data_IF_638185100347
#
_entry.id   IF_638185100347
#
_cell.length_a   1.000
_cell.length_b   1.000
_cell.length_c   1.000
_cell.angle_alpha   90.00
_cell.angle_beta   90.00
_cell.angle_gamma   90.00
#
_symmetry.space_group_name_H-M   'P 1'
#
loop_
_entity.id
_entity.type
_entity.pdbx_description
1 polymer ?
#
# COMPACT_ATOMS: atom_id res chain seq x y z
N UNK A 1 7.38 -33.76 -21.95
CA UNK A 1 6.17 -32.07 -21.35
C UNK A 1 6.58 -31.51 -22.11
N UNK A 2 5.00 -31.02 -22.53
CA UNK A 2 4.73 -29.72 -23.25
C UNK A 2 5.25 -28.87 -22.14
N UNK A 3 6.15 -27.85 -23.51
CA UNK A 3 7.11 -26.83 -22.82
C UNK A 3 6.29 -25.45 -21.64
N UNK A 4 6.34 -25.25 -21.00
CA UNK A 4 5.57 -24.53 -19.89
C UNK A 4 5.79 -23.26 -20.16
N UNK A 5 4.40 -22.25 -20.38
CA UNK A 5 4.57 -20.65 -20.73
C UNK A 5 4.83 -20.08 -19.95
N UNK A 6 6.28 -20.74 -20.05
CA UNK A 6 7.56 -19.18 -19.03
C UNK A 6 8.94 -19.54 -20.28
N UNK A 7 10.22 -18.38 -20.37
CA UNK A 7 10.91 -18.81 -21.38
C UNK A 7 12.12 -19.21 -21.00
N UNK A 8 12.71 -19.85 -22.20
CA UNK A 8 14.00 -20.39 -21.51
C UNK A 8 14.88 -19.15 -22.27
N UNK A 9 15.84 -19.15 -20.85
CA UNK A 9 16.20 -17.65 -20.80
C UNK A 9 18.34 -18.08 -20.45
N UNK A 10 18.72 -17.66 -21.11
CA UNK A 10 20.72 -18.04 -20.90
C UNK A 10 21.19 -17.38 -19.56
N UNK A 11 20.85 -15.79 -19.47
CA UNK A 11 21.47 -15.03 -18.08
C UNK A 11 20.44 -15.13 -17.14
N UNK A 12 21.36 -15.07 -16.36
CA UNK A 12 20.07 -14.52 -14.91
C UNK A 12 20.23 -13.01 -14.94
N UNK A 13 20.55 -12.35 -15.60
CA UNK A 13 20.16 -10.61 -15.99
C UNK A 13 19.04 -10.90 -16.53
N UNK A 14 18.61 -11.94 -17.76
CA UNK A 14 17.48 -11.96 -18.51
C UNK A 14 15.55 -12.46 -17.40
N UNK A 15 15.82 -13.19 -16.49
CA UNK A 15 15.35 -13.35 -16.27
C UNK A 15 14.19 -12.08 -15.41
N UNK A 16 14.75 -10.98 -15.42
CA UNK A 16 13.81 -9.32 -15.12
C UNK A 16 13.66 -8.56 -16.78
N UNK A 17 13.86 -9.61 -18.04
CA UNK A 17 13.50 -8.76 -18.88
C UNK A 17 12.17 -8.67 -19.45
N UNK A 18 11.57 -7.80 -19.75
CA UNK A 18 10.31 -7.61 -20.25
C UNK A 18 9.75 -8.12 -21.25
N UNK A 19 10.85 -7.31 -22.69
CA UNK A 19 10.52 -8.39 -23.49
C UNK A 19 10.92 -9.78 -23.65
N UNK A 20 11.52 -10.81 -23.13
CA UNK A 20 11.74 -12.25 -22.82
C UNK A 20 10.91 -12.51 -22.42
N UNK A 21 10.23 -12.15 -21.01
CA UNK A 21 9.72 -12.93 -20.07
C UNK A 21 7.99 -12.66 -19.77
N UNK A 22 7.51 -11.25 -20.61
CA UNK A 22 6.43 -11.17 -20.54
C UNK A 22 5.78 -11.02 -22.06
N UNK A 23 6.66 -10.38 -22.96
CA UNK A 23 5.66 -9.99 -24.45
C UNK A 23 5.88 -11.29 -25.00
N UNK A 24 6.35 -11.87 -25.08
CA UNK A 24 6.04 -13.13 -25.99
C UNK A 24 4.98 -14.22 -25.76
N UNK A 25 4.16 -13.52 -24.45
CA UNK A 25 3.30 -14.46 -24.19
C UNK A 25 1.95 -13.38 -23.88
N UNK A 26 1.69 -11.80 -24.57
CA UNK A 26 1.14 -11.09 -24.68
C UNK A 26 -0.34 -11.47 -25.44
N UNK A 27 0.16 -12.36 -26.74
CA UNK A 27 -0.70 -12.53 -27.34
C UNK A 27 -2.04 -13.77 -26.82
N UNK A 28 -1.25 -14.35 -25.62
CA UNK A 28 -2.52 -15.15 -24.59
C UNK A 28 -3.71 -14.85 -24.20
N UNK A 29 -3.76 -13.37 -24.14
CA UNK A 29 -4.71 -11.90 -23.67
C UNK A 29 -5.71 -12.45 -24.75
N UNK A 30 -5.47 -12.32 -26.03
CA UNK A 30 -6.48 -12.90 -27.14
C UNK A 30 -7.91 -13.62 -26.49
N UNK A 31 -6.93 -15.10 -26.54
CA UNK A 31 -7.80 -16.40 -26.33
C UNK A 31 -8.20 -16.58 -25.39
N UNK A 32 -7.38 -16.25 -23.98
CA UNK A 32 -7.75 -16.74 -22.53
C UNK A 32 -9.56 -16.22 -22.13
N UNK A 33 -9.93 -15.09 -22.69
CA UNK A 33 -11.17 -15.02 -22.09
C UNK A 33 -12.18 -16.25 -22.75
N UNK A 34 -11.47 -16.75 -24.10
CA UNK A 34 -12.81 -17.71 -24.53
C UNK A 34 -12.07 -19.30 -23.64
N UNK A 35 -11.10 -19.55 -23.83
CA UNK A 35 -10.65 -20.84 -23.23
C UNK A 35 -11.44 -20.77 -21.81
N UNK A 36 -11.11 -19.51 -20.98
CA UNK A 36 -12.22 -19.68 -19.73
C UNK A 36 -13.66 -19.86 -20.07
N UNK A 37 -14.14 -19.24 -20.67
CA UNK A 37 -15.32 -19.56 -21.13
C UNK A 37 -16.13 -20.55 -21.32
N UNK A 38 -15.16 -21.76 -22.18
CA UNK A 38 -15.29 -23.00 -22.73
C UNK A 38 -14.89 -23.66 -21.48
N UNK A 39 -13.79 -23.72 -20.61
CA UNK A 39 -13.64 -24.53 -19.26
C UNK A 39 -15.23 -24.39 -18.40
N UNK A 40 -15.36 -23.47 -18.49
CA UNK A 40 -16.92 -22.92 -17.49
C UNK A 40 -16.25 -23.22 -16.43
N UNK A 41 -16.93 -24.65 -15.64
CA UNK A 41 -16.86 -24.78 -14.80
C UNK A 41 -15.84 -25.58 -13.90
N UNK A 42 -15.71 -26.90 -15.07
CA UNK A 42 -15.02 -27.83 -15.62
C UNK A 42 -13.54 -27.47 -14.79
N UNK A 43 -13.06 -28.57 -13.25
CA UNK A 43 -12.11 -27.78 -12.90
C UNK A 43 -10.55 -28.58 -13.82
N UNK A 44 -10.83 -29.38 -14.75
CA UNK A 44 -9.66 -29.81 -15.16
C UNK A 44 -9.18 -29.11 -16.41
N UNK A 45 -10.29 -28.57 -17.31
CA UNK A 45 -10.15 -27.89 -17.78
C UNK A 45 -9.62 -26.43 -17.58
N UNK A 46 -10.15 -26.26 -16.74
CA UNK A 46 -9.69 -24.66 -15.99
C UNK A 46 -8.22 -24.54 -15.22
N UNK A 47 -7.70 -25.80 -14.39
CA UNK A 47 -6.53 -26.27 -14.30
C UNK A 47 -5.74 -26.30 -15.68
N UNK A 48 -6.18 -26.75 -16.99
CA UNK A 48 -5.09 -26.79 -18.05
C UNK A 48 -5.03 -25.58 -18.57
N UNK A 49 -6.26 -24.72 -18.72
CA UNK A 49 -6.22 -23.07 -18.85
C UNK A 49 -5.29 -22.06 -18.25
N UNK A 50 -5.53 -22.54 -16.85
CA UNK A 50 -4.43 -22.01 -15.82
C UNK A 50 -2.86 -22.05 -15.95
N UNK A 51 -2.49 -23.37 -16.09
CA UNK A 51 -1.02 -23.98 -16.35
C UNK A 51 -0.84 -23.85 -17.88
N UNK A 52 -1.26 -23.34 -18.55
CA UNK A 52 -1.06 -23.47 -20.45
C UNK A 52 -0.86 -21.61 -20.31
N UNK A 53 -1.45 -20.67 -19.67
CA UNK A 53 -1.23 -19.42 -19.77
C UNK A 53 0.19 -19.31 -18.32
N UNK A 54 1.14 -18.50 -19.34
CA UNK A 54 1.84 -17.28 -18.64
C UNK A 54 1.65 -16.85 -17.09
N UNK A 55 2.09 -16.91 -16.23
CA UNK A 55 1.54 -16.37 -14.58
C UNK A 55 1.35 -14.86 -14.23
N UNK A 56 2.20 -14.90 -15.48
CA UNK A 56 2.27 -13.00 -15.22
C UNK A 56 0.99 -12.21 -16.14
N UNK A 57 0.87 -12.93 -17.06
CA UNK A 57 -0.43 -12.82 -17.98
C UNK A 57 -1.84 -13.42 -17.38
N UNK A 58 -1.58 -14.23 -16.78
CA UNK A 58 -2.87 -14.66 -15.67
C UNK A 58 -3.34 -13.83 -15.02
N UNK A 59 -2.12 -12.88 -14.09
CA UNK A 59 -2.18 -11.99 -13.43
C UNK A 59 -2.65 -10.84 -13.88
N UNK A 60 -2.34 -10.42 -14.63
CA UNK A 60 -2.50 -9.06 -15.56
C UNK A 60 -4.05 -9.46 -15.94
N UNK A 61 -4.82 -10.43 -16.81
CA UNK A 61 -6.16 -10.34 -16.81
C UNK A 61 -6.75 -10.43 -15.71
N UNK A 62 -6.48 -11.29 -14.51
CA UNK A 62 -7.11 -10.99 -13.27
C UNK A 62 -7.48 -9.15 -12.84
N UNK A 63 -6.23 -8.89 -12.64
CA UNK A 63 -6.04 -7.19 -12.55
C UNK A 63 -6.75 -6.84 -13.58
N UNK A 64 -7.01 -7.09 -14.82
CA UNK A 64 -8.07 -6.38 -16.03
C UNK A 64 -9.45 -6.16 -15.79
N UNK A 65 -9.77 -7.54 -15.18
CA UNK A 65 -11.36 -7.60 -14.75
C UNK A 65 -11.79 -7.17 -13.14
N UNK A 66 -10.37 -6.94 -12.45
CA UNK A 66 -11.11 -6.65 -10.95
C UNK A 66 -10.98 -5.07 -11.37
N UNK A 67 -9.90 -4.36 -12.25
CA UNK A 67 -10.15 -2.93 -12.33
C UNK A 67 -11.48 -2.89 -12.59
N UNK A 68 -11.93 -3.47 -13.92
CA UNK A 68 -13.19 -3.36 -14.44
C UNK A 68 -14.64 -3.66 -13.35
N UNK A 69 -14.20 -4.14 -12.49
CA UNK A 69 -15.46 -4.64 -11.51
C UNK A 69 -15.21 -3.09 -10.53
N UNK A 70 -14.26 -2.77 -9.90
CA UNK A 70 -13.89 -1.43 -9.41
C UNK A 70 -14.29 -0.52 -9.60
N UNK A 71 -14.43 -0.27 -11.07
CA UNK A 71 -14.87 0.80 -11.91
C UNK A 71 -16.27 1.22 -12.03
N UNK A 72 -16.66 -0.20 -12.34
CA UNK A 72 -18.51 -0.44 -12.43
C UNK A 72 -19.00 -0.60 -10.96
N UNK A 73 -18.23 -1.37 -10.10
CA UNK A 73 -18.70 -0.59 -8.51
C UNK A 73 -19.02 0.50 -7.55
N UNK A 74 -17.52 1.37 -8.36
CA UNK A 74 -17.33 2.52 -7.77
C UNK A 74 -18.55 3.50 -8.13
N UNK A 75 -18.70 3.56 -9.85
CA UNK A 75 -19.30 4.67 -10.56
C UNK A 75 -21.05 4.22 -9.87
N UNK A 76 -21.27 2.87 -9.37
CA UNK A 76 -23.04 2.70 -9.32
C UNK A 76 -23.18 3.14 -7.71
N UNK A 77 -22.21 2.25 -6.83
CA UNK A 77 -22.58 2.95 -5.62
C UNK A 77 -22.07 4.76 -5.05
N UNK A 78 -21.53 5.04 -5.80
CA UNK A 78 -20.57 6.51 -6.00
C UNK A 78 -19.57 6.35 -4.64
N UNK A 79 -19.22 5.37 -4.45
CA UNK A 79 -18.44 4.93 -3.31
C UNK A 79 -16.82 4.47 -4.30
N UNK A 80 -15.74 5.50 -4.17
CA UNK A 80 -14.38 5.27 -4.79
C UNK A 80 -13.69 4.51 -3.54
N UNK A 81 -14.04 3.99 -2.68
CA UNK A 81 -13.09 3.14 -1.62
C UNK A 81 -13.07 1.44 -2.19
N UNK A 82 -13.68 1.33 -3.24
CA UNK A 82 -13.77 -0.04 -3.57
C UNK A 82 -12.31 -1.17 -3.59
N UNK A 83 -11.36 -0.24 -4.55
CA UNK A 83 -10.54 -0.81 -4.48
C UNK A 83 -9.64 -0.38 -2.88
N UNK A 84 -9.60 0.47 -2.36
CA UNK A 84 -9.04 0.33 -0.97
C UNK A 84 -9.59 -0.67 -0.11
N UNK A 85 -10.46 -1.12 -0.43
CA UNK A 85 -10.91 -2.56 0.53
C UNK A 85 -10.54 -3.38 0.29
N UNK A 86 -9.78 -3.85 -1.63
CA UNK A 86 -8.85 -5.30 -1.77
C UNK A 86 -7.51 -4.68 -1.49
N UNK A 87 -6.63 -3.14 -1.28
CA UNK A 87 -5.75 -2.79 -1.13
C UNK A 87 -4.72 -3.93 -0.07
N UNK A 88 -5.40 -4.21 1.02
CA UNK A 88 -4.54 -5.75 1.90
C UNK A 88 -4.44 -7.01 1.25
N UNK A 89 -5.29 -7.07 0.07
CA UNK A 89 -5.59 -8.61 -0.10
C UNK A 89 -4.82 -8.60 -1.50
N UNK A 90 -4.72 -7.75 -2.19
CA UNK A 90 -4.76 -8.46 -3.99
C UNK A 90 -3.24 -8.77 -3.99
N UNK A 91 -2.20 -8.06 -3.47
CA UNK A 91 -0.44 -8.59 -3.54
C UNK A 91 -0.51 -9.66 -2.58
N UNK A 92 -1.09 -10.33 -1.93
CA UNK A 92 -0.84 -11.63 -1.25
C UNK A 92 -1.87 -13.13 -2.19
N UNK A 93 -2.99 -12.76 -2.88
CA UNK A 93 -4.04 -13.10 -3.77
C UNK A 93 -2.58 -13.60 -4.71
N UNK A 94 -1.66 -12.24 -5.49
CA UNK A 94 -0.94 -12.27 -6.69
C UNK A 94 0.25 -12.94 -6.26
N UNK A 95 0.75 -13.04 -4.98
CA UNK A 95 1.84 -13.84 -4.77
C UNK A 95 1.93 -15.33 -4.57
N UNK A 96 0.33 -15.94 -4.14
CA UNK A 96 -0.11 -16.90 -3.73
C UNK A 96 0.30 -17.58 -4.75
N UNK A 97 -0.61 -16.70 -6.12
CA UNK A 97 -1.19 -17.21 -7.27
C UNK A 97 0.23 -17.92 -8.08
N UNK A 98 1.66 -16.58 -8.06
CA UNK A 98 2.33 -17.27 -8.24
C UNK A 98 3.48 -18.77 -7.72
N UNK A 99 3.19 -18.75 -6.55
CA UNK A 99 3.38 -19.64 -5.76
C UNK A 99 2.81 -21.23 -6.16
N UNK A 100 1.29 -20.88 -6.18
CA UNK A 100 0.39 -22.25 -6.76
C UNK A 100 0.96 -22.38 -8.04
N UNK A 101 0.77 -21.76 -8.91
CA UNK A 101 1.44 -21.71 -10.52
C UNK A 101 2.50 -22.73 -10.21
N UNK A 102 3.79 -21.94 -10.05
CA UNK A 102 4.96 -22.71 -9.70
C UNK A 102 4.94 -23.85 -9.19
N UNK A 103 4.73 -24.62 -7.90
CA UNK A 103 4.30 -25.36 -7.73
C UNK A 103 3.53 -26.48 -8.39
N UNK A 104 2.33 -26.55 -9.37
CA UNK A 104 1.48 -26.89 -10.14
C UNK A 104 1.86 -27.33 -11.24
N UNK A 105 3.11 -26.43 -11.84
CA UNK A 105 4.00 -27.03 -12.94
C UNK A 105 4.89 -27.54 -12.74
N UNK A 106 5.31 -28.39 -11.57
CA UNK A 106 6.71 -29.04 -10.93
C UNK A 106 7.68 -27.95 -10.94
N UNK A 107 7.96 -26.57 -10.60
CA UNK A 107 8.80 -25.94 -10.30
C UNK A 107 8.87 -25.95 -8.71
N UNK A 108 10.53 -25.98 -8.08
CA UNK A 108 10.57 -26.06 -7.42
C UNK A 108 10.24 -24.68 -6.37
N UNK A 109 9.67 -24.56 -5.17
CA UNK A 109 8.80 -23.68 -4.70
C UNK A 109 9.36 -22.73 -3.29
N UNK A 110 10.54 -23.33 -2.88
CA UNK A 110 10.94 -22.99 -1.18
C UNK A 110 10.93 -21.35 -1.24
N UNK A 111 11.90 -20.47 -2.08
CA UNK A 111 11.89 -19.24 -1.98
C UNK A 111 10.66 -18.22 -2.33
N UNK A 112 9.71 -18.89 -3.36
CA UNK A 112 8.35 -18.40 -3.80
C UNK A 112 7.04 -18.30 -2.60
N UNK A 113 7.06 -19.34 -2.32
CA UNK A 113 6.23 -20.01 -0.95
C UNK A 113 6.90 -19.37 0.19
N UNK A 114 8.13 -18.64 0.52
CA UNK A 114 8.55 -18.14 1.60
C UNK A 114 7.93 -16.46 1.46
N UNK A 115 8.00 -16.06 0.39
CA UNK A 115 7.39 -15.21 -0.24
C UNK A 115 5.77 -15.30 -0.45
N UNK A 116 5.05 -16.15 -0.09
CA UNK A 116 3.70 -16.31 -0.23
C UNK A 116 3.05 -16.32 0.82
N UNK A 117 3.85 -16.92 1.82
CA UNK A 117 3.64 -17.13 3.38
C UNK A 117 3.91 -15.79 3.70
N UNK A 118 4.84 -14.68 3.85
CA UNK A 118 4.95 -13.66 4.45
C UNK A 118 3.92 -12.60 3.97
N UNK A 119 3.40 -12.60 2.47
CA UNK A 119 2.62 -11.82 1.60
C UNK A 119 1.53 -11.84 2.62
N UNK A 120 0.93 -13.07 2.74
CA UNK A 120 0.00 -13.30 3.59
C UNK A 120 -0.05 -12.95 4.93
N UNK A 121 0.64 -13.03 5.69
CA UNK A 121 1.42 -12.39 7.47
C UNK A 121 0.68 -11.17 6.87
N UNK A 122 1.47 -10.26 6.02
CA UNK A 122 1.47 -8.67 5.78
C UNK A 122 -0.53 -8.77 5.55
N UNK A 123 -0.91 -9.23 4.48
CA UNK A 123 -2.10 -9.43 3.98
C UNK A 123 -2.83 -9.50 5.26
N UNK A 124 -2.75 -10.14 6.60
CA UNK A 124 -3.78 -10.53 6.94
C UNK A 124 -3.50 -9.57 8.58
N UNK A 125 -2.35 -8.91 8.45
CA UNK A 125 -2.48 -7.62 9.51
C UNK A 125 -2.95 -6.49 8.68
N UNK A 126 -2.62 -6.52 7.68
CA UNK A 126 -3.50 -4.95 6.87
C UNK A 126 -4.83 -5.27 7.36
N UNK A 127 -4.73 -6.33 6.67
CA UNK A 127 -6.72 -6.45 6.96
C UNK A 127 -7.46 -6.19 8.17
N UNK A 128 -6.83 -6.99 9.07
CA UNK A 128 -7.16 -7.05 10.25
C UNK A 128 -6.90 -5.29 10.59
N UNK A 129 -6.17 -4.68 10.10
CA UNK A 129 -5.87 -2.99 10.41
C UNK A 129 -7.08 -1.91 9.83
N UNK A 130 -7.37 -2.77 9.00
CA UNK A 130 -8.56 -2.07 8.19
C UNK A 130 -9.78 -2.47 8.53
N UNK A 131 -10.07 -3.57 9.19
CA UNK A 131 -11.25 -3.96 9.37
C UNK A 131 -11.84 -3.63 10.83
N UNK A 132 -10.47 -3.26 12.22
CA UNK A 132 -11.04 -2.35 13.12
C UNK A 132 -11.24 -1.31 13.04
N UNK A 133 -10.72 -0.66 12.14
CA UNK A 133 -11.12 0.70 11.86
C UNK A 133 -12.53 0.99 11.11
N UNK A 134 -13.18 -0.21 11.07
CA UNK A 134 -14.41 -0.19 10.05
C UNK A 134 -14.75 0.22 9.06
N UNK A 135 -13.71 0.03 7.91
CA UNK A 135 -13.43 0.18 6.31
C UNK A 135 -13.97 -0.85 5.73
N UNK A 136 -14.30 -2.07 6.00
CA UNK A 136 -15.39 -3.20 5.56
C UNK A 136 -16.89 -2.87 5.90
N UNK A 137 -17.05 -1.79 6.88
CA UNK A 137 -18.81 -1.23 7.11
C UNK A 137 -19.58 -0.65 5.91
N UNK A 138 -20.69 -1.42 5.66
CA UNK A 138 -21.61 -0.80 4.57
C UNK A 138 -21.69 0.43 4.69
N UNK A 139 -21.15 1.36 3.45
CA UNK A 139 -21.27 2.65 3.17
C UNK A 139 -19.95 3.29 3.41
N UNK A 140 -18.79 2.49 4.15
CA UNK A 140 -17.94 2.90 4.68
C UNK A 140 -17.00 3.32 2.97
N UNK A 141 -16.57 4.79 3.27
CA UNK A 141 -15.31 5.69 2.25
C UNK A 141 -14.38 5.63 3.06
N UNK A 142 -13.12 6.06 2.47
CA UNK A 142 -12.63 6.99 2.67
C UNK A 142 -12.51 8.29 2.62
N UNK A 143 -11.95 8.96 4.19
CA UNK A 143 -12.49 10.27 3.67
C UNK A 143 -11.79 11.75 3.07
N UNK A 144 -10.70 10.98 2.50
CA UNK A 144 -9.77 11.68 1.35
C UNK A 144 -10.49 11.78 0.85
N UNK A 145 -11.46 10.87 -0.49
CA UNK A 145 -12.18 10.68 -1.91
C UNK A 145 -12.78 12.14 -1.81
N UNK A 146 -13.73 12.17 -0.83
CA UNK A 146 -14.81 13.48 -0.10
C UNK A 146 -14.08 14.53 -0.94
N UNK A 147 -12.84 14.79 -0.03
CA UNK A 147 -11.47 15.68 -0.32
C UNK A 147 -11.56 16.02 -1.87
N UNK A 148 -10.99 15.01 -2.36
CA UNK A 148 -10.54 15.20 -3.50
C UNK A 148 -11.43 15.27 -4.49
N UNK A 149 -12.44 14.87 -4.51
CA UNK A 149 -13.84 15.21 -5.56
C UNK A 149 -14.30 16.57 -5.32
N UNK A 150 -14.17 16.83 -4.00
CA UNK A 150 -14.19 19.07 -3.72
C UNK A 150 -14.11 19.50 -4.40
N UNK A 151 -12.16 19.11 -4.90
CA UNK A 151 -11.05 20.11 -5.64
C UNK A 151 -11.49 19.95 -6.86
N UNK A 152 -12.39 18.68 -7.40
CA UNK A 152 -12.66 18.58 -9.19
C UNK A 152 -14.01 18.70 -9.20
N UNK A 153 -14.23 20.50 -9.44
CA UNK A 153 -15.53 20.30 -9.56
C UNK A 153 -16.25 20.28 -11.28
N UNK A 154 -15.79 19.08 -11.82
CA UNK A 154 -16.58 18.01 -12.83
C UNK A 154 -16.86 16.76 -12.62
N UNK A 155 -17.90 16.88 -12.93
CA UNK A 155 -18.20 14.92 -12.88
C UNK A 155 -17.53 14.13 -13.88
N UNK A 156 -17.48 14.39 -14.94
CA UNK A 156 -16.91 13.51 -16.32
C UNK A 156 -15.31 13.88 -16.02
N UNK A 157 -14.48 14.75 -15.18
CA UNK A 157 -13.39 14.76 -15.43
C UNK A 157 -13.27 14.10 -13.79
N UNK A 158 -13.85 13.61 -13.08
CA UNK A 158 -13.71 12.57 -11.97
C UNK A 158 -14.10 11.49 -12.42
N UNK A 159 -15.18 10.92 -13.43
CA UNK A 159 -15.20 9.70 -13.71
C UNK A 159 -13.96 9.45 -14.71
N UNK A 160 -12.96 10.30 -15.15
CA UNK A 160 -11.72 9.63 -15.84
C UNK A 160 -10.71 9.63 -14.87
N UNK A 161 -10.66 10.29 -13.84
CA UNK A 161 -9.68 10.17 -12.54
C UNK A 161 -10.03 8.97 -12.01
N UNK A 162 -11.61 8.61 -11.51
CA UNK A 162 -11.85 6.96 -11.12
C UNK A 162 -11.38 6.47 -12.16
N UNK A 163 -11.29 6.15 -13.13
CA UNK A 163 -11.33 4.85 -14.21
C UNK A 163 -9.57 5.03 -14.12
N UNK A 164 -8.92 5.75 -14.50
CA UNK A 164 -7.65 5.94 -15.15
C UNK A 164 -7.10 5.78 -13.63
N UNK A 165 -6.82 6.30 -12.28
CA UNK A 165 -6.16 6.19 -10.97
C UNK A 165 -6.52 5.82 -9.86
N UNK A 166 -7.86 5.51 -10.01
CA UNK A 166 -8.73 5.04 -8.59
C UNK A 166 -8.75 3.25 -9.01
N UNK A 167 -9.25 3.06 -10.36
CA UNK A 167 -9.46 1.52 -10.70
C UNK A 167 -8.14 1.00 -11.55
N UNK A 168 -8.04 1.35 -12.39
CA UNK A 168 -6.74 0.91 -13.21
C UNK A 168 -5.40 1.54 -12.07
N UNK A 169 -4.64 2.53 -11.93
CA UNK A 169 -3.45 2.67 -11.58
C UNK A 169 -3.34 2.00 -10.35
N UNK A 170 -4.40 1.83 -9.24
CA UNK A 170 -4.32 1.36 -7.98
C UNK A 170 -4.08 -0.26 -8.21
N UNK A 171 -5.09 -0.96 -9.03
CA UNK A 171 -5.18 -1.97 -9.70
C UNK A 171 -3.88 -2.81 -10.18
N UNK A 172 -3.16 -2.04 -11.13
CA UNK A 172 -1.61 -2.45 -11.59
C UNK A 172 -0.75 -2.20 -10.23
N UNK A 173 -1.15 -1.29 -9.81
CA UNK A 173 0.39 -0.99 -8.98
C UNK A 173 0.15 -2.45 -7.81
N UNK A 174 -0.76 -2.74 -7.88
CA UNK A 174 -1.24 -4.12 -6.16
C UNK A 174 -0.39 -5.39 -7.01
N UNK A 175 -0.48 -5.17 -8.50
CA UNK A 175 -0.18 -6.40 -9.47
C UNK A 175 1.28 -6.48 -8.89
N UNK A 176 1.68 -5.09 -9.80
CA UNK A 176 3.47 -4.34 -10.24
C UNK A 176 4.29 -4.63 -8.83
N UNK A 177 3.68 -4.59 -7.58
CA UNK A 177 4.73 -4.57 -6.37
C UNK A 177 4.97 -6.09 -6.51
N UNK A 178 4.27 -7.02 -6.95
CA UNK A 178 4.75 -8.62 -7.08
C UNK A 178 5.27 -8.96 -7.87
N UNK A 179 5.38 -8.10 -8.88
CA UNK A 179 6.42 -8.66 -10.49
C UNK A 179 7.60 -9.55 -9.84
N UNK A 180 8.40 -8.98 -8.60
CA UNK A 180 9.84 -9.45 -8.64
C UNK A 180 9.63 -11.43 -8.20
N UNK A 181 8.53 -11.13 -7.38
CA UNK A 181 8.09 -12.72 -7.19
C UNK A 181 8.09 -13.99 -8.43
N UNK A 182 7.21 -13.28 -9.45
CA UNK A 182 7.42 -13.70 -10.95
C UNK A 182 8.39 -13.92 -11.74
N UNK A 183 9.49 -13.04 -11.10
CA UNK A 183 11.01 -13.26 -11.38
C UNK A 183 11.68 -13.73 -10.90
N UNK A 184 11.10 -14.57 -9.73
CA UNK A 184 11.77 -15.71 -9.11
C UNK A 184 11.10 -16.92 -9.68
N UNK A 185 9.42 -17.13 -10.08
CA UNK A 185 8.95 -18.38 -11.21
C UNK A 185 9.80 -18.64 -12.17
N UNK A 186 10.39 -17.13 -12.99
CA UNK A 186 11.26 -17.45 -14.12
C UNK A 186 12.71 -17.94 -13.66
N UNK A 187 13.31 -17.86 -12.75
CA UNK A 187 14.53 -17.80 -12.35
C UNK A 187 14.63 -19.72 -11.58
N UNK A 188 13.58 -19.73 -10.94
CA UNK A 188 13.56 -21.37 -10.35
C UNK A 188 12.88 -22.07 -11.79
N UNK A 189 12.32 -21.68 -12.83
CA UNK A 189 11.92 -23.03 -14.25
C UNK A 189 13.66 -22.61 -14.91
N UNK A 190 14.11 -21.48 -14.97
CA UNK A 190 15.69 -21.81 -15.42
C UNK A 190 16.86 -22.21 -14.71
N UNK A 191 16.61 -22.88 -13.72
CA UNK A 191 17.77 -23.02 -12.58
C UNK A 191 17.81 -24.48 -12.38
N UNK A 192 18.33 -25.16 -12.60
CA UNK A 192 18.12 -26.93 -12.46
C UNK A 192 17.95 -27.34 -10.82
N UNK A 193 18.05 -26.33 -10.16
CA UNK A 193 17.65 -26.66 -8.71
C UNK A 193 17.69 -25.36 -7.76
N UNK A 194 16.52 -24.87 -6.96
CA UNK A 194 16.50 -23.98 -6.54
C UNK A 194 17.11 -24.40 -5.01
N UNK A 195 17.78 -23.39 -4.19
CA UNK A 195 18.85 -23.88 -3.56
C UNK A 195 18.33 -22.54 -2.84
N UNK A 196 17.72 -22.26 -1.43
CA UNK A 196 17.42 -21.60 -0.70
C UNK A 196 18.88 -20.86 0.30
N UNK A 197 19.29 -19.92 0.13
CA UNK A 197 20.66 -18.96 0.47
C UNK A 197 20.57 -18.90 1.36
N UNK A 198 21.94 -18.05 1.82
CA UNK A 198 21.91 -16.83 3.32
C UNK A 198 21.33 -15.61 2.49
N UNK A 199 21.25 -15.28 1.64
CA UNK A 199 20.19 -14.02 0.94
C UNK A 199 18.94 -14.06 1.13
N UNK A 200 18.23 -15.45 1.02
CA UNK A 200 16.67 -15.71 1.07
C UNK A 200 16.26 -15.90 2.66
N UNK A 201 17.36 -15.83 3.24
CA UNK A 201 17.28 -15.61 4.69
C UNK A 201 17.40 -14.41 5.18
N UNK A 202 18.39 -13.42 5.07
CA UNK A 202 18.25 -12.01 5.21
C UNK A 202 17.04 -11.66 4.80
N UNK A 203 17.08 -11.36 3.57
CA UNK A 203 15.86 -10.95 3.54
C UNK A 203 13.99 -11.34 3.86
N UNK A 204 14.03 -12.13 3.98
CA UNK A 204 13.18 -13.37 4.19
C UNK A 204 12.99 -12.72 5.93
N UNK A 205 14.05 -12.97 7.06
CA UNK A 205 14.23 -12.12 8.18
C UNK A 205 13.81 -11.16 8.47
N UNK A 206 14.18 -10.23 7.40
CA UNK A 206 14.19 -8.43 7.32
C UNK A 206 12.91 -8.26 7.62
N UNK A 207 11.84 -8.99 6.32
CA UNK A 207 10.50 -9.00 6.44
C UNK A 207 9.76 -8.71 7.39
N UNK A 208 9.88 -10.23 7.71
CA UNK A 208 9.18 -10.62 9.69
C UNK A 208 9.54 -9.58 10.48
N UNK A 209 10.98 -8.96 10.50
CA UNK A 209 11.22 -7.87 11.23
C UNK A 209 10.40 -6.63 10.97
N UNK A 210 10.32 -6.23 9.94
CA UNK A 210 9.56 -4.77 9.60
C UNK A 210 8.27 -5.27 10.08
N UNK A 211 7.50 -6.64 9.68
CA UNK A 211 6.19 -6.77 9.55
C UNK A 211 5.76 -6.54 11.51
N UNK A 212 6.32 -6.86 12.24
CA UNK A 212 6.81 -6.52 13.77
C UNK A 212 6.92 -5.55 14.03
N UNK A 213 8.09 -4.59 13.32
CA UNK A 213 7.64 -3.20 13.85
C UNK A 213 6.48 -2.12 13.40
N UNK A 214 5.91 -2.62 12.17
CA UNK A 214 4.89 -1.82 11.10
C UNK A 214 3.46 -2.91 12.30
N UNK A 215 3.20 -3.91 13.24
CA UNK A 215 2.55 -4.15 13.84
C UNK A 215 2.37 -3.26 14.74
N UNK A 216 3.51 -3.08 15.81
CA UNK A 216 3.51 -2.20 17.04
C UNK A 216 2.80 -1.46 16.65
N UNK A 217 3.61 -0.18 15.55
CA UNK A 217 3.21 1.36 15.56
C UNK A 217 1.83 1.32 14.75
N UNK A 218 0.75 0.40 14.21
CA UNK A 218 -0.07 0.66 14.14
C UNK A 218 -1.18 0.18 15.47
N UNK A 219 -0.51 -0.71 16.68
CA UNK A 219 -1.12 -0.66 17.54
C UNK A 219 -1.01 0.73 18.26
N UNK A 220 -0.31 1.15 18.81
CA UNK A 220 0.19 2.48 19.35
C UNK A 220 -0.56 3.40 18.62
N UNK A 221 -0.67 3.68 16.96
CA UNK A 221 -1.51 4.58 16.50
C UNK A 221 -3.34 4.26 16.87
N UNK A 222 -3.57 2.89 17.04
CA UNK A 222 -5.05 2.07 17.24
C UNK A 222 -5.35 2.79 18.62
N UNK A 223 -4.27 2.26 19.36
CA UNK A 223 -4.71 2.69 21.17
C UNK A 223 -5.01 3.91 21.64
N UNK A 224 -4.29 4.87 21.04
CA UNK A 224 -4.09 6.56 20.83
C UNK A 224 -5.57 6.66 20.23
N UNK A 225 -5.77 6.45 19.32
CA UNK A 225 -7.29 6.74 18.41
C UNK A 225 -8.44 6.35 19.63
N UNK A 226 -8.15 5.13 19.88
CA UNK A 226 -9.69 4.04 20.38
C UNK A 226 -9.75 5.22 22.06
N UNK A 227 -8.29 5.31 22.94
CA UNK A 227 -8.84 6.63 23.71
C UNK A 227 -9.40 7.74 23.32
N UNK A 228 -8.77 8.28 22.74
CA UNK A 228 -9.06 10.11 21.96
C UNK A 228 -10.84 9.63 21.94
N UNK A 229 -11.48 8.98 21.40
CA UNK A 229 -12.80 8.75 20.69
C UNK A 229 -13.66 8.53 21.51
N UNK A 230 -12.76 7.42 22.93
CA UNK A 230 -14.08 7.25 24.57
C UNK A 230 -13.75 8.83 25.12
N UNK A 231 -12.75 8.82 24.88
CA UNK A 231 -12.08 10.66 26.00
C UNK A 231 -13.20 11.49 25.75
N UNK A 232 -13.40 11.71 23.85
CA UNK A 232 -14.59 12.72 23.19
C UNK A 232 -15.55 12.93 23.65
N UNK A 233 -15.92 11.36 23.64
CA UNK A 233 -17.49 11.12 24.46
C UNK A 233 -17.98 11.40 25.69
N UNK A 234 -17.01 11.02 26.92
CA UNK A 234 -17.20 10.79 28.34
C UNK A 234 -16.27 12.21 28.69
N UNK A 235 -15.16 12.47 28.29
CA UNK A 235 -14.38 13.50 29.07
C UNK A 235 -13.56 13.07 30.26
N UNK A 236 -13.54 11.78 30.19
CA UNK A 236 -12.52 10.56 30.79
C UNK A 236 -11.44 9.81 30.36
N UNK A 237 -10.83 9.82 30.73
CA UNK A 237 -9.70 8.85 30.09
C UNK A 237 -9.87 8.01 30.46
N UNK A 238 -10.25 6.64 29.48
CA UNK A 238 -10.45 5.33 29.95
C UNK A 238 -9.46 4.48 30.72
N UNK A 239 -9.60 3.49 31.52
CA UNK A 239 -9.08 2.87 32.50
C UNK A 239 -8.00 2.32 31.66
N UNK A 240 -7.52 1.34 30.90
CA UNK A 240 -7.13 1.04 30.15
C UNK A 240 -6.01 1.69 29.84
N UNK A 241 -6.22 2.69 29.65
CA UNK A 241 -5.26 3.61 29.20
C UNK A 241 -4.53 4.20 29.83
N UNK A 242 -5.04 4.85 30.98
CA UNK A 242 -4.66 5.60 32.39
C UNK A 242 -3.25 6.32 32.44
N UNK A 243 -2.25 4.91 32.48
CA UNK A 243 -0.79 4.85 32.67
C UNK A 243 -0.27 4.99 31.02
N UNK A 244 -1.11 4.88 30.24
CA UNK A 244 -0.43 5.59 28.44
C UNK A 244 -0.45 6.44 28.16
N UNK A 245 -1.50 7.60 28.72
CA UNK A 245 -2.36 8.62 28.04
C UNK A 245 -2.53 9.70 29.07
N UNK A 246 -2.22 10.97 29.04
CA UNK A 246 -2.50 11.84 29.05
C UNK A 246 -3.39 12.81 29.29
N UNK A 247 -4.14 13.72 29.36
CA UNK A 247 -5.46 14.48 29.29
C UNK A 247 -4.73 15.30 27.76
N UNK A 248 -3.34 16.08 28.58
CA UNK A 248 -3.06 16.89 27.46
C UNK A 248 -2.88 16.15 26.04
N UNK A 249 -2.18 14.83 26.01
CA UNK A 249 -2.05 13.67 24.79
C UNK A 249 -3.30 13.83 24.42
N UNK A 250 -4.55 13.66 24.58
CA UNK A 250 -5.32 13.46 23.98
C UNK A 250 -6.37 14.74 23.28
N UNK A 251 -6.43 15.23 24.29
CA UNK A 251 -6.18 16.88 23.56
C UNK A 251 -5.76 17.72 22.70
N UNK A 252 -4.28 17.15 22.65
CA UNK A 252 -3.56 17.74 21.41
C UNK A 252 -3.96 16.97 19.61
N UNK A 253 -4.66 15.61 20.31
CA UNK A 253 -5.30 14.83 19.18
C UNK A 253 -4.54 13.89 18.20
N UNK A 254 -3.01 14.03 18.00
CA UNK A 254 -2.49 12.83 17.55
C UNK A 254 -1.62 12.66 18.43
N UNK A 255 -0.47 11.15 18.06
CA UNK A 255 0.21 10.12 19.16
C UNK A 255 2.15 10.76 18.85
N UNK A 256 2.44 11.22 19.23
CA UNK A 256 3.48 11.86 19.37
C UNK A 256 4.90 10.61 20.17
N UNK A 257 4.39 9.66 20.80
CA UNK A 257 5.26 8.92 21.22
C UNK A 257 5.43 7.52 20.91
N UNK A 258 6.41 7.09 21.58
CA UNK A 258 7.05 5.44 21.00
C UNK A 258 7.47 5.65 19.65
N UNK A 259 7.28 4.72 18.70
CA UNK A 259 8.20 4.36 17.55
C UNK A 259 7.15 6.00 16.64
N UNK A 260 6.50 6.85 16.67
CA UNK A 260 5.82 7.91 15.83
C UNK A 260 6.96 9.42 16.51
N UNK A 261 7.77 9.45 17.55
CA UNK A 261 8.61 9.77 17.97
C UNK A 261 9.85 9.96 16.76
N UNK A 262 9.80 9.01 16.13
CA UNK A 262 11.34 8.77 15.20
C UNK A 262 11.20 8.97 13.81
N UNK A 263 9.76 8.57 13.45
CA UNK A 263 9.19 8.71 12.25
C UNK A 263 7.83 9.09 12.67
N UNK A 264 7.10 10.44 12.11
CA UNK A 264 5.53 10.81 11.90
C UNK A 264 4.71 9.90 11.34
N UNK A 265 5.19 8.55 10.56
CA UNK A 265 4.81 7.67 10.12
C UNK A 265 5.03 6.19 9.76
N UNK A 266 5.63 5.57 11.08
CA UNK A 266 6.49 4.67 11.16
C UNK A 266 5.94 3.61 10.93
N UNK A 267 4.26 3.22 10.63
CA UNK A 267 3.63 2.40 10.24
C UNK A 267 3.72 2.55 8.70
N UNK A 268 3.78 3.51 7.77
CA UNK A 268 3.99 3.74 6.42
C UNK A 268 5.72 3.65 5.76
N UNK A 269 6.30 3.82 7.24
CA UNK A 269 7.60 3.25 6.46
C UNK A 269 7.86 2.02 6.34
N UNK A 270 7.18 1.33 7.27
CA UNK A 270 7.09 -0.42 7.09
C UNK A 270 6.34 -0.92 5.84
N UNK A 271 5.26 -0.05 5.53
CA UNK A 271 4.79 -0.39 4.47
C UNK A 271 5.54 -0.45 3.36
N UNK A 272 6.36 0.75 3.33
CA UNK A 272 7.17 0.76 2.00
C UNK A 272 8.53 0.06 2.11
N UNK A 273 8.78 -0.23 3.22
CA UNK A 273 10.04 -1.30 3.07
C UNK A 273 9.60 -2.56 3.27
N UNK A 274 8.43 -3.13 3.66
CA UNK A 274 8.15 -4.13 2.94
C UNK A 274 8.16 -5.05 1.41
N UNK A 275 7.89 -3.91 0.29
CA UNK A 275 7.81 -3.71 -0.78
C UNK A 275 9.32 -3.69 -1.74
N UNK A 276 9.82 -2.86 -0.80
CA UNK A 276 11.32 -2.51 -1.31
C UNK A 276 12.25 -4.06 -1.23
N UNK A 277 11.96 -4.53 0.14
CA UNK A 277 12.62 -5.14 0.40
C UNK A 277 12.03 -6.65 -0.07
N UNK A 278 11.02 -6.99 -0.62
CA UNK A 278 10.75 -8.05 -1.80
C UNK A 278 11.48 -7.65 -3.38
N UNK A 279 11.51 -6.67 -3.59
CA UNK A 279 12.03 -5.57 -5.20
C UNK A 279 13.98 -5.81 -4.87
N UNK A 280 14.03 -5.57 -3.86
CA UNK A 280 15.80 -5.90 -3.59
C UNK A 280 16.11 -7.22 -3.39
N UNK A 281 15.30 -8.02 -2.89
CA UNK A 281 15.91 -9.46 -3.12
C UNK A 281 15.95 -10.13 -4.31
N UNK A 282 14.74 -10.07 -5.09
CA UNK A 282 14.67 -9.96 -6.43
C UNK A 282 15.86 -9.45 -7.26
N UNK A 283 16.07 -8.27 -7.23
CA UNK A 283 17.48 -7.73 -7.82
C UNK A 283 18.51 -8.07 -7.31
N UNK A 284 18.81 -8.63 -6.02
CA UNK A 284 20.16 -9.16 -5.86
C UNK A 284 19.71 -10.83 -6.39
N UNK A 285 19.03 -11.35 -6.03
CA UNK A 285 18.98 -12.95 -6.96
C UNK A 285 19.34 -12.40 -8.55
N UNK A 286 19.01 -11.44 -9.15
CA UNK A 286 19.28 -11.39 -10.57
C UNK A 286 20.27 -11.06 -11.20
N UNK A 287 20.90 -10.13 -9.84
CA UNK A 287 21.80 -9.20 -10.10
C UNK A 287 21.47 -8.17 -10.90
N UNK A 288 20.49 -7.52 -11.45
CA UNK A 288 20.02 -6.40 -12.21
C UNK A 288 18.91 -5.97 -11.20
N UNK A 289 19.49 -4.56 -10.82
CA UNK A 289 18.89 -3.20 -10.03
C UNK A 289 17.80 -2.54 -10.34
N UNK A 290 17.51 -2.63 -12.05
CA UNK A 290 17.21 -1.58 -12.87
C UNK A 290 16.34 -2.61 -14.16
N UNK A 291 15.04 -2.76 -13.37
CA UNK A 291 14.18 -3.41 -14.61
C UNK A 291 12.86 -3.31 -14.09
N UNK A 292 11.90 -3.67 -15.04
CA UNK A 292 10.41 -3.42 -15.13
C UNK A 292 10.01 -4.02 -13.46
N UNK A 293 10.30 -5.16 -12.69
CA UNK A 293 10.05 -5.65 -11.56
C UNK A 293 9.75 -4.27 -10.60
N UNK A 294 11.05 -3.31 -10.85
CA UNK A 294 10.96 -2.20 -9.85
C UNK A 294 9.79 -0.95 -9.92
N UNK A 295 9.08 -1.58 -10.95
CA UNK A 295 8.02 -0.17 -10.97
C UNK A 295 6.85 -0.24 -10.02
N UNK A 296 6.69 -1.80 -9.87
CA UNK A 296 5.64 -1.77 -8.43
C UNK A 296 6.03 -0.59 -7.18
N UNK A 297 7.63 -1.14 -6.83
CA UNK A 297 8.43 -0.44 -5.84
C UNK A 297 7.62 1.30 -6.11
N UNK A 298 8.49 1.24 -6.90
CA UNK A 298 8.79 3.27 -7.62
C UNK A 298 7.45 3.59 -7.23
N UNK A 299 6.32 3.06 -7.62
CA UNK A 299 4.67 3.75 -8.28
C UNK A 299 4.37 3.72 -6.48
N UNK A 300 5.00 2.78 -5.57
CA UNK A 300 4.59 2.60 -4.01
C UNK A 300 4.38 3.55 -3.17
N UNK A 301 6.60 3.80 -3.41
CA UNK A 301 6.56 5.05 -2.63
C UNK A 301 6.01 6.50 -3.09
N UNK A 302 5.61 6.77 -4.53
CA UNK A 302 4.91 7.85 -4.85
C UNK A 302 3.68 7.80 -4.61
N UNK A 303 2.84 6.83 -4.44
CA UNK A 303 1.92 7.41 -3.77
C UNK A 303 1.92 7.52 -2.43
N UNK A 304 2.61 6.85 -1.16
CA UNK A 304 2.82 6.97 -0.34
C UNK A 304 3.39 8.40 0.28
N UNK A 305 4.19 9.62 -1.39
CA UNK A 305 4.40 10.56 -1.36
C UNK A 305 2.86 11.68 -1.18
N UNK A 306 2.43 11.71 -1.85
CA UNK A 306 1.34 12.09 -2.63
C UNK A 306 0.12 12.01 -1.22
N UNK A 307 -0.38 10.90 -0.69
CA UNK A 307 -1.00 10.07 0.33
C UNK A 307 -0.69 10.96 2.05
N UNK A 308 0.40 10.81 2.09
CA UNK A 308 1.11 11.52 3.57
C UNK A 308 0.88 12.95 3.24
N UNK A 309 1.46 13.58 1.79
CA UNK A 309 1.14 14.76 1.96
C UNK A 309 0.05 15.45 2.41
N UNK A 310 -1.27 14.49 1.98
CA UNK A 310 -2.74 14.99 1.91
C UNK A 310 -2.95 14.90 2.99
N UNK A 311 -2.60 13.93 3.90
CA UNK A 311 -3.19 13.52 5.29
C UNK A 311 -2.71 14.57 5.92
N UNK A 312 -1.19 14.81 6.01
CA UNK A 312 -0.64 15.61 7.09
C UNK A 312 -1.66 17.11 6.77
N UNK A 313 -1.50 17.38 5.68
CA UNK A 313 -1.91 18.77 5.09
C UNK A 313 -3.51 19.00 6.38
N UNK A 314 -4.55 17.95 5.95
CA UNK A 314 -5.30 17.61 6.97
C UNK A 314 -5.08 17.82 8.19
N UNK A 315 -4.33 16.74 8.13
CA UNK A 315 -4.17 17.01 10.31
C UNK A 315 -3.34 18.57 10.62
N UNK A 316 -2.92 19.07 9.92
CA UNK A 316 -2.02 20.09 10.44
C UNK A 316 -3.45 21.76 10.04
N UNK A 317 -4.09 21.62 9.33
CA UNK A 317 -5.15 22.05 9.73
C UNK A 317 -5.91 21.75 10.88
N UNK A 318 -6.08 20.44 11.60
CA UNK A 318 -7.34 20.27 11.90
C UNK A 318 -6.79 20.45 13.15
N UNK A 319 -5.17 20.09 14.03
CA UNK A 319 -4.53 20.37 15.32
C UNK A 319 -3.47 21.70 15.39
N UNK A 320 -3.69 22.68 15.54
CA UNK A 320 -2.61 23.88 16.16
C UNK A 320 -0.93 22.82 16.09
N UNK A 321 -1.15 21.87 17.07
CA UNK A 321 0.44 21.74 17.35
C UNK A 321 0.72 20.77 16.16
N UNK A 322 0.57 20.37 15.05
CA UNK A 322 0.61 19.51 14.34
C UNK A 322 2.05 19.96 13.48
N UNK A 323 1.90 20.94 13.26
CA UNK A 323 3.24 21.90 12.72
C UNK A 323 4.32 21.91 13.38
N UNK A 324 4.65 21.91 14.19
CA UNK A 324 5.60 21.64 15.48
C UNK A 324 5.80 20.49 15.31
N UNK A 325 5.37 19.13 15.45
CA UNK A 325 5.42 18.60 15.58
C UNK A 325 5.92 17.84 14.44
N UNK A 326 5.67 17.98 12.99
CA UNK A 326 6.10 18.28 11.48
C UNK A 326 7.52 19.05 11.69
N UNK A 327 7.72 20.06 12.46
CA UNK A 327 9.34 20.71 12.23
C UNK A 327 10.51 19.68 13.15
N UNK A 328 9.59 18.98 14.08
CA UNK A 328 11.10 18.23 15.08
C UNK A 328 10.67 16.51 14.57
N UNK A 329 10.40 16.29 14.67
CA UNK A 329 10.29 14.27 13.91
C UNK A 329 10.05 14.48 12.02
N UNK A 330 11.22 13.76 11.54
CA UNK A 330 10.98 13.30 9.93
C UNK A 330 9.82 12.45 9.84
N UNK A 331 9.15 12.87 8.20
CA UNK A 331 8.10 12.20 7.63
C UNK A 331 8.11 10.41 7.60
N UNK A 332 9.44 10.11 7.48
CA UNK A 332 9.79 8.62 7.33
C UNK A 332 11.11 8.18 7.76
N UNK A 333 12.15 9.48 7.43
CA UNK A 333 13.32 9.03 7.66
C UNK A 333 13.61 10.05 9.30
N UNK A 334 14.07 9.45 10.30
CA UNK A 334 14.41 9.53 11.39
C UNK A 334 14.85 10.88 11.58
N UNK A 335 14.70 11.40 12.81
CA UNK A 335 15.78 13.17 12.72
C UNK A 335 16.24 13.19 13.94
N UNK A 336 18.09 13.04 13.71
CA UNK A 336 18.80 12.58 15.08
C UNK A 336 18.85 14.25 16.33
N UNK A 337 18.36 15.16 15.57
CA UNK A 337 18.01 16.40 15.89
C UNK A 337 16.88 17.08 16.79
N UNK A 338 16.68 17.37 17.87
CA UNK A 338 15.22 17.88 18.57
C UNK A 338 14.83 19.11 18.16
N UNK A 339 16.21 20.06 17.42
CA UNK A 339 16.02 21.02 16.72
C UNK A 339 14.63 21.25 15.90
N UNK A 340 13.52 22.22 15.52
CA UNK A 340 12.76 22.68 15.33
C UNK A 340 13.33 22.76 13.47
N UNK A 341 13.27 22.51 12.22
CA UNK A 341 13.40 22.62 11.04
C UNK A 341 13.17 24.12 10.88
N UNK A 342 13.62 24.76 10.92
CA UNK A 342 13.56 26.77 10.48
C UNK A 342 12.13 26.40 9.34
N UNK A 343 10.83 26.92 10.12
CA UNK A 343 9.97 27.30 9.25
C UNK A 343 9.79 28.35 8.86
N UNK A 344 10.27 28.53 7.34
CA UNK A 344 10.16 29.46 6.01
C UNK A 344 9.00 30.81 6.53
N UNK A 345 8.83 31.67 6.73
CA UNK A 345 8.37 32.83 7.09
C UNK A 345 6.81 32.98 6.29
N UNK A 346 6.53 32.24 5.53
CA UNK A 346 5.12 32.61 4.95
C UNK A 346 3.95 32.12 5.53
N UNK A 347 4.28 31.16 6.69
CA UNK A 347 3.34 31.21 8.10
C UNK A 347 2.99 31.54 8.61
N UNK A 348 3.78 32.61 9.06
CA UNK A 348 3.75 33.38 10.47
C UNK A 348 2.78 35.01 10.11
N UNK A 349 2.92 35.41 8.72
CA UNK A 349 2.05 36.43 7.97
C UNK A 349 0.66 35.94 8.00
N UNK A 350 0.10 34.77 7.83
CA UNK A 350 -0.88 34.05 8.06
C UNK A 350 -1.63 33.91 9.60
N UNK A 351 -1.02 33.75 9.87
CA UNK A 351 -1.14 34.02 11.72
C UNK A 351 -1.45 34.85 12.39
N UNK A 352 -0.26 36.05 12.31
CA UNK A 352 -0.54 37.38 12.56
C UNK A 352 -1.86 38.19 12.12
N UNK A 353 -2.03 37.81 11.36
CA UNK A 353 -3.65 38.40 10.06
C UNK A 353 -4.17 38.07 10.48
N UNK A 354 -4.48 36.77 11.12
CA UNK A 354 -6.19 36.29 11.68
C UNK A 354 -5.63 37.09 13.33
N UNK A 355 -4.72 37.30 14.34
CA UNK A 355 -4.72 38.04 15.44
C UNK A 355 -5.08 38.93 14.71
N UNK A 356 -4.58 40.13 14.15
CA UNK A 356 -5.26 41.16 13.89
C UNK A 356 -6.69 41.71 13.87
N UNK A 357 -6.84 40.54 12.68
CA UNK A 357 -8.67 40.80 12.60
C UNK A 357 -9.39 40.57 14.01
N UNK A 358 -8.80 39.33 14.37
CA UNK A 358 -10.20 38.96 15.82
C UNK A 358 -9.72 40.02 16.79
N UNK A 359 -8.46 40.97 16.99
CA UNK A 359 -8.18 41.87 17.76
C UNK A 359 -8.99 43.46 17.13
N UNK A 360 -9.38 43.52 15.79
CA UNK A 360 -10.34 44.80 15.65
C UNK A 360 -11.58 44.45 15.73
N UNK A 361 -12.04 43.23 15.32
CA UNK A 361 -13.62 42.49 15.63
C UNK A 361 -13.82 43.11 17.35
N UNK A 362 -12.96 42.94 17.94
CA UNK A 362 -13.06 43.12 19.78
C UNK A 362 -12.81 44.27 20.37
N UNK A 363 -12.40 45.40 19.40
CA UNK A 363 -11.92 46.62 19.74
C UNK A 363 -13.39 47.55 18.85
N UNK A 364 -14.00 47.25 17.67
CA UNK A 364 -15.26 47.56 17.41
C UNK A 364 -16.49 47.63 18.29
N UNK A 365 -16.74 46.18 18.72
CA UNK A 365 -17.63 45.88 19.49
C UNK A 365 -17.76 46.52 21.24
N UNK A 366 -16.91 47.13 21.54
CA UNK A 366 -16.77 48.06 22.89
C UNK A 366 -17.05 49.33 22.62
N UNK A 367 -17.08 49.60 21.58
CA UNK A 367 -17.93 51.22 20.75
C UNK A 367 -19.30 51.40 20.32
N UNK A 368 -19.62 50.13 20.76
CA UNK A 368 -21.55 50.43 20.50
C UNK A 368 -21.88 49.89 22.18
N UNK A 369 -21.85 50.10 22.73
CA UNK A 369 -22.41 50.22 24.22
C UNK A 369 -22.76 51.22 25.04
#
# INVERSE_FOLDING_TARGET
MASLPLPRVDSVADYTSFKLTVQPFLEQLQWLPASLREAGLNLNNLKEVYLATNPMVFAFTLCSVLACGFFAAAEFNRNFSQVDRFWSILPAVYNVHFALWARMSGIQTQTIFTIAVLSVLWSARLTFNYWRKGGYKIGSEDYRWEIVRSQVNNTFLFTIFDFTFIAVAQSLLLLLITAPTYAFVVAAYNQSSEVFTPADLFFSRSTIFILIVEFFADQQQWDFQTAKHEYQKTARIPERYKDKFTQEDLERGFVVSGLWSWSRHPNFVCEQLVWLTLYLWAAFRTGTYFSWIGLGVVGYVLIFQGSTRLTESISAKKYPEYREYQARVGRFIPRLSVEPKKIKPAAKKAAAKIDEVVGTEKAEDKKSK
#
